data_IF_295049451896
#
_entry.id   IF_295049451896
#
_cell.length_a   1.000
_cell.length_b   1.000
_cell.length_c   1.000
_cell.angle_alpha   90.00
_cell.angle_beta   90.00
_cell.angle_gamma   90.00
#
_symmetry.space_group_name_H-M   'P 1'
#
loop_
_entity.id
_entity.type
_entity.pdbx_description
1 polymer ?
#
# COMPACT_ATOMS: atom_id res chain seq x y z
N UNK A 1 -2.14 20.67 9.32
CA UNK A 1 -1.33 19.85 10.49
C UNK A 1 -1.67 18.45 10.05
N UNK A 2 -0.96 17.40 10.08
CA UNK A 2 -1.59 15.94 9.33
C UNK A 2 -1.77 15.00 10.73
N UNK A 3 -2.76 14.30 10.49
CA UNK A 3 -3.54 13.48 11.08
C UNK A 3 -2.79 12.17 11.88
N UNK A 4 -1.67 12.33 12.72
CA UNK A 4 -0.94 11.58 13.34
C UNK A 4 -1.49 11.20 14.27
N UNK A 5 -1.60 9.88 14.61
CA UNK A 5 -1.27 9.13 16.19
C UNK A 5 -0.22 8.46 16.36
N UNK A 6 0.13 8.50 17.86
CA UNK A 6 1.30 7.79 17.89
C UNK A 6 1.44 6.91 19.35
N UNK A 7 1.33 5.86 19.77
CA UNK A 7 1.53 5.12 21.06
C UNK A 7 2.83 4.20 21.14
N UNK A 8 3.14 4.86 22.25
CA UNK A 8 4.62 4.28 22.61
C UNK A 8 4.49 2.85 24.04
N UNK A 9 4.35 1.74 23.93
CA UNK A 9 3.93 0.59 24.71
C UNK A 9 5.11 0.83 25.80
N UNK A 10 4.88 0.08 27.01
CA UNK A 10 5.82 -0.12 28.06
C UNK A 10 7.36 -0.71 27.49
N UNK A 11 7.32 -1.76 26.62
CA UNK A 11 8.17 -2.61 25.97
C UNK A 11 9.39 -1.93 24.99
N UNK A 12 8.82 -0.57 24.50
CA UNK A 12 9.85 0.35 23.76
C UNK A 12 9.12 0.04 22.46
N UNK A 13 8.03 -0.78 21.92
CA UNK A 13 7.70 -0.60 20.63
C UNK A 13 7.02 0.97 20.50
N UNK A 14 7.00 1.16 19.22
CA UNK A 14 5.88 2.33 18.67
C UNK A 14 5.36 2.02 17.86
N UNK A 15 3.43 2.40 17.72
CA UNK A 15 2.88 2.45 16.87
C UNK A 15 2.51 3.83 16.36
N UNK A 16 2.51 3.91 15.04
CA UNK A 16 2.78 5.05 14.29
C UNK A 16 1.69 5.12 13.29
N UNK A 17 0.60 5.85 13.38
CA UNK A 17 -0.86 5.73 12.22
C UNK A 17 -1.52 6.95 11.57
N UNK A 18 -1.24 7.35 10.86
CA UNK A 18 -1.08 8.69 10.01
C UNK A 18 -2.49 8.44 9.04
N UNK A 19 -3.24 9.34 8.79
CA UNK A 19 -3.97 9.72 7.56
C UNK A 19 -3.19 9.93 6.18
N UNK A 20 -2.99 9.44 5.37
CA UNK A 20 -2.26 9.35 3.94
C UNK A 20 -3.28 9.50 2.74
N UNK A 21 -3.36 10.53 1.76
CA UNK A 21 -4.39 10.83 0.59
C UNK A 21 -3.15 10.47 -0.27
N UNK A 22 -3.09 9.64 -1.14
CA UNK A 22 -2.21 8.95 -2.48
C UNK A 22 -2.85 8.81 -3.38
N UNK A 23 -2.16 9.85 -4.26
CA UNK A 23 -2.03 9.70 -6.35
C UNK A 23 -1.27 8.76 -6.38
N UNK A 24 -1.46 7.26 -7.18
CA UNK A 24 -0.76 6.69 -7.69
C UNK A 24 -0.86 6.25 -8.87
N UNK A 25 0.20 6.22 -9.57
CA UNK A 25 0.13 5.71 -11.00
C UNK A 25 -0.29 4.41 -11.13
N UNK A 26 -1.66 3.73 -11.85
CA UNK A 26 -1.58 2.52 -12.36
C UNK A 26 -1.55 2.51 -13.36
N UNK A 27 -1.46 1.92 -14.26
CA UNK A 27 -1.26 1.77 -15.54
C UNK A 27 -2.28 0.56 -15.91
N UNK A 28 -3.19 1.02 -16.78
CA UNK A 28 -4.16 0.52 -17.07
C UNK A 28 -4.45 -0.06 -18.28
N UNK A 29 -5.08 -1.13 -18.55
CA UNK A 29 -4.85 -2.09 -19.71
C UNK A 29 -6.41 -1.61 -20.46
N UNK A 30 -7.01 -1.24 -21.53
CA UNK A 30 -7.98 -0.96 -21.84
C UNK A 30 -8.82 -1.76 -23.26
N UNK A 31 -7.89 -2.90 -23.42
CA UNK A 31 -7.96 -3.57 -24.41
C UNK A 31 -9.35 -4.53 -24.66
N UNK A 32 -10.24 -4.36 -23.51
CA UNK A 32 -11.53 -5.02 -23.37
C UNK A 32 -11.90 -4.00 -22.83
N UNK A 33 -12.25 -3.37 -22.96
CA UNK A 33 -13.00 -1.42 -22.03
C UNK A 33 -14.58 -1.53 -22.79
N UNK A 34 -15.39 -1.86 -22.01
CA UNK A 34 -15.72 -1.43 -20.48
C UNK A 34 -15.77 -3.00 -19.72
N UNK A 35 -15.16 -4.13 -20.04
CA UNK A 35 -15.21 -5.63 -19.56
C UNK A 35 -13.59 -5.46 -18.94
N UNK A 36 -13.34 -4.77 -18.65
CA UNK A 36 -11.34 -5.07 -18.28
C UNK A 36 -11.41 -4.99 -17.05
N UNK A 37 -10.18 -5.75 -16.46
CA UNK A 37 -9.93 -5.96 -15.63
C UNK A 37 -8.90 -5.34 -15.24
N UNK A 38 -8.05 -4.13 -13.90
CA UNK A 38 -7.37 -3.55 -13.47
C UNK A 38 -6.43 -4.03 -12.26
N UNK A 39 -4.90 -3.56 -12.41
CA UNK A 39 -4.69 -4.24 -11.18
C UNK A 39 -3.39 -3.24 -10.80
N UNK A 40 -3.92 -2.45 -9.74
CA UNK A 40 -3.30 -1.63 -9.75
C UNK A 40 -1.80 -2.29 -8.59
N UNK A 41 -0.58 -2.08 -9.27
CA UNK A 41 0.75 -2.13 -7.83
C UNK A 41 1.03 -0.82 -7.17
N UNK A 42 1.44 -1.01 -5.77
CA UNK A 42 1.69 0.10 -4.80
C UNK A 42 2.99 0.06 -4.61
N UNK A 43 3.92 1.24 -5.14
CA UNK A 43 5.33 1.21 -4.94
C UNK A 43 5.78 1.77 -3.64
N UNK A 44 6.81 1.68 -3.20
CA UNK A 44 7.01 1.90 -1.70
C UNK A 44 8.22 2.34 -1.65
N UNK A 45 8.39 3.35 -0.08
CA UNK A 45 10.01 4.07 -0.35
C UNK A 45 11.26 3.37 -0.15
N UNK A 46 12.21 3.78 -0.21
CA UNK A 46 13.78 3.11 -0.28
C UNK A 46 13.70 2.24 1.08
N UNK A 47 15.01 1.12 0.77
CA UNK A 47 14.97 0.16 2.14
C UNK A 47 16.35 1.27 3.22
N UNK A 48 16.90 2.40 2.35
CA UNK A 48 17.89 3.00 3.55
C UNK A 48 17.43 3.29 4.97
N UNK A 49 16.11 4.02 4.92
CA UNK A 49 15.58 4.37 6.12
C UNK A 49 14.72 3.38 6.51
N UNK A 50 14.19 2.84 5.83
CA UNK A 50 12.70 1.94 6.42
C UNK A 50 12.38 0.53 5.57
N UNK A 51 12.38 -0.49 6.69
CA UNK A 51 11.80 -1.93 5.90
C UNK A 51 10.48 -2.02 6.44
N UNK A 52 9.90 -2.60 4.90
CA UNK A 52 8.48 -2.31 5.48
C UNK A 52 8.03 -4.07 5.49
N UNK A 53 7.30 -4.21 6.42
CA UNK A 53 7.17 -5.78 6.57
C UNK A 53 4.73 -5.42 7.00
N UNK A 54 4.74 -6.55 5.82
CA UNK A 54 3.28 -6.79 6.49
C UNK A 54 3.22 -7.18 7.73
N UNK A 55 1.98 -6.51 8.11
CA UNK A 55 1.46 -6.94 9.80
C UNK A 55 0.95 -8.59 9.44
N UNK A 56 1.63 -9.10 10.43
CA UNK A 56 1.09 -10.60 10.77
C UNK A 56 -0.54 -10.81 10.73
N UNK A 57 -1.76 -11.47 10.26
CA UNK A 57 -2.80 -10.92 10.54
C UNK A 57 -3.50 -9.99 9.71
N UNK A 58 -4.20 -10.56 8.98
CA UNK A 58 -4.89 -8.93 8.31
C UNK A 58 -4.75 -7.59 7.92
N UNK A 59 -3.48 -7.86 7.40
CA UNK A 59 -2.34 -6.47 6.42
C UNK A 59 -3.14 -4.98 6.55
N UNK A 60 -4.15 -5.87 5.35
CA UNK A 60 -4.94 -4.70 4.91
C UNK A 60 -6.62 -4.87 5.05
N UNK A 61 -7.09 -3.80 6.00
CA UNK A 61 -8.36 -3.79 6.49
C UNK A 61 -8.92 -2.48 5.05
N UNK A 62 -10.07 -3.89 4.56
CA UNK A 62 -10.77 -2.42 3.56
C UNK A 62 -12.10 -2.34 4.09
N UNK A 63 -12.54 -0.91 3.96
CA UNK A 63 -13.91 -0.12 4.72
C UNK A 63 -15.18 -1.13 3.59
N UNK A 64 -15.79 -1.89 4.95
CA UNK A 64 -17.13 -3.15 3.57
C UNK A 64 -17.84 -2.30 2.78
N UNK A 65 -18.23 -0.22 3.04
CA UNK A 65 -18.74 0.63 2.19
C UNK A 65 -17.69 0.87 0.95
N UNK A 66 -16.36 0.53 0.57
CA UNK A 66 -16.19 0.82 -0.29
C UNK A 66 -16.73 0.90 -1.64
N UNK A 67 -16.88 2.15 -1.71
CA UNK A 67 -17.97 2.44 -3.59
C UNK A 67 -16.80 3.20 -4.22
N UNK A 68 -16.85 2.84 -5.36
CA UNK A 68 -15.59 3.18 -6.20
C UNK A 68 -16.82 3.66 -7.28
N UNK A 69 -16.76 4.97 -7.98
CA UNK A 69 -17.93 5.53 -8.88
C UNK A 69 -17.67 4.62 -10.36
N UNK A 70 -16.71 4.26 -10.67
CA UNK A 70 -16.53 3.14 -12.43
C UNK A 70 -15.78 1.94 -11.87
N UNK A 71 -15.40 1.35 -10.68
CA UNK A 71 -14.84 -0.11 -10.78
C UNK A 71 -15.57 -0.09 -9.42
N UNK A 72 -15.69 -1.50 -8.82
CA UNK A 72 -15.50 -2.43 -7.62
C UNK A 72 -13.99 -3.17 -7.37
N UNK A 73 -13.95 -2.92 -6.22
CA UNK A 73 -12.44 -3.89 -5.86
C UNK A 73 -13.01 -5.44 -6.15
N UNK A 74 -12.61 -6.33 -6.93
CA UNK A 74 -12.90 -7.64 -6.52
C UNK A 74 -12.22 -8.24 -5.49
N UNK A 75 -10.58 -8.06 -5.38
CA UNK A 75 -9.99 -8.93 -4.63
C UNK A 75 -8.54 -7.63 -4.36
N UNK A 76 -7.68 -8.16 -3.37
CA UNK A 76 -6.44 -7.35 -2.89
C UNK A 76 -5.15 -8.92 -2.94
N UNK A 77 -4.23 -8.67 -3.15
CA UNK A 77 -3.40 -9.07 -2.80
C UNK A 77 -2.24 -8.65 -2.01
N UNK A 78 -1.62 -9.25 -0.95
CA UNK A 78 -0.24 -9.20 -0.80
C UNK A 78 1.26 -9.36 -1.01
N UNK A 79 2.16 -9.10 -1.08
CA UNK A 79 3.31 -9.49 -1.96
C UNK A 79 4.20 -8.55 -1.34
N UNK A 80 5.72 -8.93 -1.47
CA UNK A 80 7.19 -8.14 -1.30
C UNK A 80 8.02 -7.69 -2.54
N UNK A 81 7.96 -6.43 -3.15
CA UNK A 81 9.11 -5.98 -3.92
C UNK A 81 10.14 -5.69 -3.36
N UNK A 82 11.61 -6.40 -3.46
CA UNK A 82 12.61 -5.82 -3.03
C UNK A 82 13.26 -5.68 -4.62
N UNK A 83 13.69 -4.29 -4.75
CA UNK A 83 14.03 -3.89 -6.06
C UNK A 83 15.30 -3.00 -5.97
N UNK A 84 16.38 -3.62 -6.57
CA UNK A 84 17.60 -3.34 -6.48
C UNK A 84 17.76 -2.03 -7.32
N UNK A 85 18.23 -1.00 -7.35
CA UNK A 85 18.52 0.17 -8.00
C UNK A 85 19.85 0.32 -8.19
N UNK A 86 20.50 1.21 -8.94
CA UNK A 86 21.71 1.93 -8.94
C UNK A 86 22.57 2.98 -7.60
N UNK A 87 20.83 3.14 -7.09
CA UNK A 87 21.20 4.26 -6.08
C UNK A 87 21.23 3.38 -4.50
N UNK A 88 20.54 1.68 -4.61
CA UNK A 88 20.43 1.27 -3.60
C UNK A 88 19.10 0.21 -3.61
N UNK A 89 19.11 -0.41 -2.69
CA UNK A 89 17.69 -1.40 -2.45
C UNK A 89 16.79 -0.64 -1.93
N UNK A 90 15.45 -1.15 -2.35
CA UNK A 90 14.60 -0.49 -1.98
C UNK A 90 13.18 -1.35 -1.89
N UNK A 91 12.81 -1.32 -0.69
CA UNK A 91 11.63 -2.30 -0.08
C UNK A 91 10.23 -2.08 -0.54
N UNK A 92 9.57 -2.72 -0.91
CA UNK A 92 8.06 -2.02 -1.53
C UNK A 92 6.91 -3.30 -1.51
N UNK A 93 6.29 -2.86 -0.67
CA UNK A 93 4.83 -3.77 -0.21
C UNK A 93 3.84 -3.61 -1.46
N UNK A 94 3.57 -4.83 -2.09
CA UNK A 94 2.79 -4.97 -3.30
C UNK A 94 1.89 -5.40 -3.08
#
# INVERSE_FOLDING_TARGET
>A
MPNVYIRIFPYGSVLYSIRISLTLACPMNLKLYPLDRQICSLHGWTTADLVFLWKEGDPVQVVKNLHLPRFTLEKFLTDYCNSKTNTGEYSCLK
#
